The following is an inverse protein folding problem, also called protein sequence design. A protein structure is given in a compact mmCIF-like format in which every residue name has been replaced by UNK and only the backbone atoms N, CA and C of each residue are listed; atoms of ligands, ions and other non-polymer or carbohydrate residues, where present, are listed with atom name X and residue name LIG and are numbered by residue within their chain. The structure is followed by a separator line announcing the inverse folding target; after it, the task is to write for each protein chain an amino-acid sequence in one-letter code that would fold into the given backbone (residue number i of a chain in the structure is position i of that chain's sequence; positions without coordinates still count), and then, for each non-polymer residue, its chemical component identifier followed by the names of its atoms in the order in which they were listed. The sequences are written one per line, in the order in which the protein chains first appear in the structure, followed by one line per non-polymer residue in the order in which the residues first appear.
data_IF_512160502886
#
_entry.id   IF_512160502886
#
_cell.length_a   1.000
_cell.length_b   1.000
_cell.length_c   1.000
_cell.angle_alpha   90.00
_cell.angle_beta   90.00
_cell.angle_gamma   90.00
#
_symmetry.space_group_name_H-M   'P 1'
#
loop_
_entity.id
_entity.type
_entity.pdbx_description
1 polymer ?
#
# COMPACT_ATOMS: atom_id res chain seq x y z
N UNK A 1 -3.63 -1.65 -4.51
CA UNK A 1 -3.76 -1.14 -3.18
C UNK A 1 -4.59 -0.97 -2.77
N UNK A 2 -5.33 0.17 -2.99
CA UNK A 2 -7.00 0.96 -2.89
C UNK A 2 -7.54 -0.13 -2.59
N UNK A 3 -8.16 -1.09 -3.22
CA UNK A 3 -9.28 -1.74 -3.05
C UNK A 3 -9.16 -3.31 -2.52
N UNK A 4 -7.87 -3.93 -1.88
CA UNK A 4 -7.16 -4.73 -1.13
C UNK A 4 -6.50 -4.53 -0.16
N UNK A 5 -5.06 -4.53 -0.30
CA UNK A 5 -4.29 -4.32 1.09
C UNK A 5 -4.47 -3.33 1.30
N UNK A 6 -5.15 -2.37 1.34
CA UNK A 6 -5.05 -0.73 1.35
C UNK A 6 -5.90 -0.53 3.04
N UNK A 7 -7.28 -1.25 2.62
CA UNK A 7 -8.47 -1.53 3.69
C UNK A 7 -7.98 -1.70 5.36
N UNK A 8 -7.68 -2.72 5.12
CA UNK A 8 -7.25 -3.42 6.04
C UNK A 8 -6.30 -2.72 7.09
N UNK A 9 -5.01 -2.23 6.08
CA UNK A 9 -3.74 -1.24 7.04
C UNK A 9 -4.35 0.05 7.08
N UNK A 10 -5.77 0.41 6.71
CA UNK A 10 -6.49 1.47 7.78
C UNK A 10 -6.69 1.38 9.50
N UNK A 11 -6.46 -0.23 9.57
CA UNK A 11 -7.03 -0.81 10.50
C UNK A 11 -6.09 -1.09 11.34
N UNK A 12 -5.02 -2.04 11.07
CA UNK A 12 -4.72 -2.91 11.82
C UNK A 12 -2.88 -2.83 10.57
N UNK A 13 -2.26 -2.64 11.46
CA UNK A 13 -0.62 -2.65 10.81
C UNK A 13 -0.64 -4.16 10.36
N UNK A 14 0.49 -3.93 9.86
CA UNK A 14 1.36 -5.27 8.55
C UNK A 14 1.53 -6.77 9.56
N UNK A 15 2.24 -6.39 11.48
CA UNK A 15 2.12 -7.15 11.53
C UNK A 15 0.97 -7.76 12.91
N UNK A 16 0.53 -7.00 12.91
CA UNK A 16 -1.13 -6.99 13.48
C UNK A 16 -1.80 -8.01 12.38
N UNK A 17 -1.92 -7.91 10.96
CA UNK A 17 -2.26 -8.54 10.38
C UNK A 17 -1.76 -9.98 9.78
N UNK A 18 -0.34 -10.23 10.66
CA UNK A 18 0.24 -11.13 10.23
C UNK A 18 -0.06 -12.26 11.27
N UNK A 19 -0.54 -11.27 12.56
CA UNK A 19 -1.44 -12.01 13.77
C UNK A 19 -2.30 -12.34 13.29
N UNK A 20 -3.65 -11.74 12.72
CA UNK A 20 -4.58 -12.20 12.40
C UNK A 20 -4.92 -13.10 11.58
N UNK A 21 -4.11 -13.05 10.61
CA UNK A 21 -4.33 -14.13 9.62
C UNK A 21 -4.08 -15.53 9.45
N UNK A 22 -3.93 -15.87 10.48
CA UNK A 22 -3.55 -17.21 11.21
C UNK A 22 -3.35 -17.30 12.79
N UNK A 23 -3.10 -18.41 13.29
CA UNK A 23 -3.75 -18.86 14.61
C UNK A 23 -2.15 -17.72 15.76
N UNK A 24 -2.37 -16.90 15.28
CA UNK A 24 -0.86 -15.77 15.61
C UNK A 24 0.25 -15.87 14.90
N UNK A 25 1.08 -15.20 15.55
CA UNK A 25 2.19 -15.27 14.54
C UNK A 25 3.10 -16.77 14.31
N UNK A 26 3.23 -17.28 15.33
CA UNK A 26 3.93 -18.35 15.27
C UNK A 26 3.14 -19.04 13.71
N UNK A 27 1.96 -19.30 14.10
CA UNK A 27 1.55 -20.21 13.04
C UNK A 27 1.53 -19.57 11.71
N UNK A 28 1.62 -18.26 11.30
CA UNK A 28 1.54 -17.35 10.32
C UNK A 28 3.05 -18.22 9.59
N UNK A 29 4.00 -17.92 10.16
CA UNK A 29 5.10 -17.96 10.00
C UNK A 29 5.44 -19.51 9.23
N UNK A 30 5.29 -20.54 10.33
CA UNK A 30 5.22 -22.12 9.58
C UNK A 30 4.26 -22.19 8.38
N UNK A 31 3.39 -21.58 8.26
CA UNK A 31 2.29 -21.59 6.51
C UNK A 31 3.37 -20.95 5.66
N UNK A 32 3.87 -19.83 6.06
CA UNK A 32 3.75 -18.67 4.56
C UNK A 32 5.51 -18.02 5.17
N UNK A 33 5.91 -18.52 5.66
CA UNK A 33 7.52 -18.03 6.01
C UNK A 33 8.29 -18.44 4.89
N UNK A 34 8.23 -19.94 4.38
CA UNK A 34 9.00 -20.07 2.78
C UNK A 34 8.62 -19.43 1.71
N UNK A 35 7.36 -18.92 1.56
CA UNK A 35 6.48 -18.65 0.40
C UNK A 35 7.52 -17.05 0.57
N UNK A 36 7.34 -16.80 1.62
CA UNK A 36 8.03 -14.75 1.60
C UNK A 36 9.49 -14.69 1.72
N UNK A 37 10.13 -15.97 2.46
CA UNK A 37 11.66 -15.66 2.15
C UNK A 37 11.89 -16.25 0.21
N UNK A 38 11.23 -16.81 -0.29
CA UNK A 38 11.22 -17.33 -1.54
C UNK A 38 10.83 -15.77 -2.26
N UNK A 39 9.78 -15.71 -2.23
CA UNK A 39 9.81 -14.21 -2.55
C UNK A 39 10.80 -12.77 -2.44
N UNK A 40 11.04 -13.04 -1.42
CA UNK A 40 11.94 -11.77 -1.22
C UNK A 40 13.39 -12.16 -2.16
N UNK A 41 13.64 -13.72 -1.96
CA UNK A 41 14.98 -13.92 -2.60
C UNK A 41 15.21 -13.24 -4.26
N UNK A 42 13.83 -13.48 -4.30
CA UNK A 42 13.52 -13.14 -6.14
C UNK A 42 13.26 -11.71 -6.34
N UNK A 43 13.52 -10.48 -5.28
CA UNK A 43 13.33 -9.11 -5.37
C UNK A 43 15.39 -8.83 -6.68
N UNK A 44 14.76 -8.02 -7.70
CA UNK A 44 15.54 -7.56 -8.33
C UNK A 44 16.60 -6.47 -7.32
N UNK A 45 17.59 -6.17 -7.95
CA UNK A 45 18.29 -5.04 -7.63
C UNK A 45 17.49 -3.78 -7.31
N UNK A 46 17.98 -3.05 -6.00
CA UNK A 46 17.42 -1.78 -5.63
C UNK A 46 18.08 -0.75 -6.87
N UNK A 47 16.41 0.06 -7.30
CA UNK A 47 16.27 1.50 -8.12
C UNK A 47 17.15 2.24 -7.71
N UNK A 48 17.27 2.81 -8.52
CA UNK A 48 18.32 3.83 -8.46
C UNK A 48 17.78 5.53 -8.60
N UNK A 49 16.27 5.30 -8.82
CA UNK A 49 15.52 6.24 -9.14
C UNK A 49 15.81 7.35 -10.50
N UNK A 50 16.46 6.65 -10.87
CA UNK A 50 17.30 7.65 -12.08
C UNK A 50 17.00 6.65 -13.73
N UNK A 51 16.69 5.72 -13.64
CA UNK A 51 16.54 4.97 -14.87
C UNK A 51 15.18 5.56 -15.36
N UNK A 52 15.43 6.82 -16.38
CA UNK A 52 14.26 7.59 -17.43
C UNK A 52 13.68 6.97 -18.26
N UNK A 53 13.59 5.36 -18.77
CA UNK A 53 12.79 4.93 -18.89
C UNK A 53 11.29 4.13 -18.57
N UNK A 54 11.80 4.29 -16.66
CA UNK A 54 10.82 3.97 -16.03
C UNK A 54 10.14 4.25 -15.52
N UNK A 55 10.89 6.18 -15.29
CA UNK A 55 10.10 7.14 -14.77
C UNK A 55 9.04 7.86 -15.86
N UNK A 56 9.73 7.74 -17.16
CA UNK A 56 8.97 8.07 -18.44
C UNK A 56 7.64 7.52 -18.27
N UNK A 57 7.26 6.26 -17.98
CA UNK A 57 6.38 5.30 -18.23
C UNK A 57 5.27 5.57 -16.60
N UNK A 58 6.21 5.80 -16.03
CA UNK A 58 5.33 6.10 -14.60
C UNK A 58 4.56 7.04 -14.99
N UNK A 59 5.64 8.78 -15.34
CA UNK A 59 4.65 10.03 -15.13
C UNK A 59 3.59 9.70 -16.51
N UNK A 60 3.73 9.16 -17.37
CA UNK A 60 2.84 9.05 -18.79
C UNK A 60 2.19 8.28 -18.38
N UNK A 61 1.34 7.33 -17.25
CA UNK A 61 0.23 6.76 -16.58
C UNK A 61 -0.33 7.42 -16.03
N UNK A 62 0.69 7.75 -14.84
CA UNK A 62 0.29 9.09 -13.85
C UNK A 62 -0.37 10.32 -14.42
N UNK A 63 0.41 11.00 -15.34
CA UNK A 63 -0.50 12.27 -16.15
C UNK A 63 -1.87 11.97 -16.49
N UNK A 64 -1.79 10.68 -16.97
CA UNK A 64 -3.00 10.09 -17.91
C UNK A 64 -4.08 9.88 -16.98
N UNK A 65 -3.47 9.83 -15.42
CA UNK A 65 -4.76 9.01 -14.90
C UNK A 65 -5.18 10.51 -13.44
N UNK A 66 -4.12 11.19 -12.88
CA UNK A 66 -4.13 11.95 -12.70
C UNK A 66 -3.50 13.43 -12.98
N UNK A 67 -4.36 14.09 -13.95
CA UNK A 67 -3.40 15.12 -14.61
C UNK A 67 -3.13 16.22 -14.16
N UNK A 68 -1.74 17.16 -14.13
CA UNK A 68 -1.15 17.89 -13.41
C UNK A 68 -2.04 18.99 -12.85
N UNK A 69 -2.93 19.83 -14.13
CA UNK A 69 -3.51 20.67 -13.50
C UNK A 69 -4.95 20.57 -12.63
N UNK A 70 -5.17 19.32 -12.55
CA UNK A 70 -6.22 18.95 -11.64
C UNK A 70 -5.71 18.66 -10.04
N UNK A 71 -4.35 18.33 -9.82
CA UNK A 71 -3.88 17.51 -8.89
C UNK A 71 -4.22 18.39 -7.36
N UNK A 72 -4.26 19.67 -7.70
CA UNK A 72 -5.05 20.95 -6.15
C UNK A 72 -6.10 20.21 -5.98
N UNK A 73 -7.15 19.93 -7.00
CA UNK A 73 -8.44 18.97 -6.50
C UNK A 73 -8.57 17.80 -6.04
N UNK A 74 -7.74 17.02 -6.97
CA UNK A 74 -7.33 15.46 -6.54
C UNK A 74 -6.75 15.55 -5.22
N UNK A 75 -5.84 16.30 -4.81
CA UNK A 75 -5.41 16.39 -3.00
C UNK A 75 -6.54 16.77 -2.27
N UNK A 76 -7.30 17.95 -2.65
CA UNK A 76 -8.21 18.29 -1.81
C UNK A 76 -9.48 17.04 -1.82
N UNK A 77 -9.53 16.42 -2.54
CA UNK A 77 -10.09 15.10 -2.44
C UNK A 77 -9.94 14.07 -1.66
N UNK A 78 -8.75 13.99 -1.37
CA UNK A 78 -7.76 12.73 -0.43
C UNK A 78 -7.75 13.44 0.55
N UNK A 79 -7.73 14.79 0.77
CA UNK A 79 -8.15 15.11 2.48
C UNK A 79 -9.01 14.92 3.25
N UNK A 80 -10.13 15.30 2.20
CA UNK A 80 -11.71 15.11 2.66
C UNK A 80 -12.00 13.57 2.89
N UNK A 81 -11.04 12.75 2.24
CA UNK A 81 -11.30 11.21 2.87
C UNK A 81 -10.87 10.91 3.60
N UNK A 82 -9.51 11.07 3.76
CA UNK A 82 -8.72 10.86 4.70
C UNK A 82 -9.20 11.27 6.47
N UNK A 83 -9.88 12.86 6.35
CA UNK A 83 -10.59 13.11 7.29
C UNK A 83 -11.93 12.27 7.73
N UNK A 84 -12.61 11.44 6.73
CA UNK A 84 -13.67 10.94 7.11
C UNK A 84 -13.16 9.21 7.42
N UNK A 85 -12.08 8.56 6.77
CA UNK A 85 -11.50 7.46 7.55
C UNK A 85 -11.13 8.15 8.90
N UNK A 86 -10.38 9.01 9.16
CA UNK A 86 -10.41 9.50 10.71
C UNK A 86 -11.71 9.67 12.01
N UNK A 87 -12.52 10.29 11.10
CA UNK A 87 -13.78 10.03 12.06
C UNK A 87 -14.48 8.88 12.29
N UNK A 88 -14.52 8.38 10.81
CA UNK A 88 -14.73 6.59 11.04
C UNK A 88 -13.63 5.69 12.05
N UNK A 89 -12.44 5.73 12.24
CA UNK A 89 -11.66 5.26 12.96
C UNK A 89 -12.21 5.34 14.44
N UNK A 90 -12.06 6.80 15.05
CA UNK A 90 -12.73 7.37 16.19
C UNK A 90 -13.99 6.63 16.69
N UNK A 91 -14.51 6.02 15.88
CA UNK A 91 -16.05 5.50 16.38
C UNK A 91 -15.45 3.61 16.66
N UNK A 92 -14.52 3.41 15.98
CA UNK A 92 -14.24 1.98 15.95
C UNK A 92 -13.45 1.60 17.02
N UNK A 93 -12.10 2.54 17.48
CA UNK A 93 -11.71 3.24 19.04
C UNK A 93 -12.56 3.04 19.83
#
# INVERSE_FOLDING_TARGET
MSAGLGPRYAIHGPLQTVHLNANGVRDYFIRYGDGIRKVLADQGPMPTFKEAPVLEKLENFLNHSMPLDQLAAMKAERERNLARLASLKKKID
#
